data_IF_591439031737
#
_entry.id   IF_591439031737
#
_cell.length_a   1.000
_cell.length_b   1.000
_cell.length_c   1.000
_cell.angle_alpha   90.00
_cell.angle_beta   90.00
_cell.angle_gamma   90.00
#
_symmetry.space_group_name_H-M   'P 1'
#
loop_
_entity.id
_entity.type
_entity.pdbx_description
1 polymer ?
#
# COMPACT_ATOMS: atom_id res chain seq x y z
N UNK A 1 -6.90 31.92 14.86
CA UNK A 1 -6.60 31.05 14.62
C UNK A 1 -7.16 30.08 13.60
N UNK A 2 -8.75 30.59 12.71
CA UNK A 2 -9.32 30.04 12.08
C UNK A 2 -9.38 30.35 11.12
N UNK A 3 -8.91 31.28 10.27
CA UNK A 3 -8.90 31.91 8.54
C UNK A 3 -8.03 31.34 7.78
N UNK A 4 -6.81 30.71 8.47
CA UNK A 4 -5.68 30.53 7.30
C UNK A 4 -6.30 28.64 6.80
N UNK A 5 -7.16 28.65 7.07
CA UNK A 5 -7.86 27.06 6.37
C UNK A 5 -8.70 27.70 5.69
N UNK A 6 -9.42 28.89 5.68
CA UNK A 6 -10.08 29.12 4.55
C UNK A 6 -9.62 29.65 3.57
N UNK A 7 -8.68 30.35 3.94
CA UNK A 7 -7.96 30.93 2.41
C UNK A 7 -7.46 29.64 1.31
N UNK A 8 -7.22 28.54 1.73
CA UNK A 8 -6.82 27.24 1.17
C UNK A 8 -8.16 27.01 0.36
N UNK A 9 -9.26 26.66 0.59
CA UNK A 9 -10.26 26.28 -0.40
C UNK A 9 -10.60 27.28 -1.08
N UNK A 10 -10.47 28.54 -1.04
CA UNK A 10 -11.05 29.35 -1.89
C UNK A 10 -9.76 29.31 -3.12
N UNK A 11 -8.97 28.56 -3.35
CA UNK A 11 -7.38 28.49 -3.99
C UNK A 11 -7.44 27.09 -4.42
N UNK A 12 -8.17 26.42 -4.20
CA UNK A 12 -8.66 24.91 -4.20
C UNK A 12 -10.06 24.91 -5.01
N UNK A 13 -11.18 26.10 -5.41
CA UNK A 13 -12.04 25.61 -5.85
C UNK A 13 -11.62 27.24 -7.51
N UNK A 14 -10.55 28.19 -7.36
CA UNK A 14 -9.68 28.20 -8.75
C UNK A 14 -8.90 27.11 -9.43
N UNK A 15 -8.51 26.18 -8.87
CA UNK A 15 -7.54 24.96 -9.18
C UNK A 15 -8.87 24.45 -9.99
N UNK A 16 -9.61 23.74 -9.20
CA UNK A 16 -10.84 22.88 -9.88
C UNK A 16 -11.40 23.52 -11.21
N UNK A 17 -11.63 24.89 -11.00
CA UNK A 17 -12.50 25.71 -12.13
C UNK A 17 -11.47 26.32 -13.29
N UNK A 18 -9.97 26.10 -12.72
CA UNK A 18 -9.21 25.82 -13.85
C UNK A 18 -8.77 24.59 -14.57
N UNK A 19 -8.58 23.75 -13.86
CA UNK A 19 -8.34 22.55 -14.32
C UNK A 19 -10.03 22.05 -15.30
N UNK A 20 -11.11 21.94 -14.68
CA UNK A 20 -12.29 21.96 -15.05
C UNK A 20 -12.38 22.55 -16.87
N UNK A 21 -12.11 24.21 -16.99
CA UNK A 21 -12.23 25.03 -18.26
C UNK A 21 -10.97 24.35 -18.79
N UNK A 22 -9.71 24.17 -18.35
CA UNK A 22 -8.81 23.71 -19.45
C UNK A 22 -9.02 22.18 -19.94
N UNK A 23 -9.51 21.36 -19.23
CA UNK A 23 -9.81 19.85 -19.93
C UNK A 23 -11.30 20.28 -20.99
N UNK A 24 -11.86 21.54 -20.70
CA UNK A 24 -13.40 21.78 -21.79
C UNK A 24 -12.37 22.16 -22.87
N UNK A 25 -11.62 22.99 -22.74
CA UNK A 25 -10.81 23.92 -23.75
C UNK A 25 -9.74 23.23 -24.59
N UNK A 26 -9.14 22.30 -24.15
CA UNK A 26 -7.77 21.59 -24.52
C UNK A 26 -8.28 19.87 -24.84
N UNK A 27 -9.41 19.58 -24.17
CA UNK A 27 -9.51 18.03 -24.99
C UNK A 27 -8.91 17.37 -23.19
N UNK A 28 -8.96 15.91 -23.08
CA UNK A 28 -8.33 14.83 -22.48
C UNK A 28 -6.69 15.02 -23.15
N UNK A 29 -5.75 13.92 -22.70
CA UNK A 29 -4.57 13.61 -22.50
C UNK A 29 -4.66 12.54 -23.91
N UNK A 30 -5.36 12.07 -24.77
CA UNK A 30 -5.48 11.07 -24.99
C UNK A 30 -5.42 11.44 -26.28
N UNK A 31 -4.99 10.76 -27.74
CA UNK A 31 -5.37 11.19 -29.13
C UNK A 31 -6.82 11.63 -29.32
N UNK A 32 -6.70 12.29 -30.33
CA UNK A 32 -8.46 12.06 -30.73
C UNK A 32 -8.78 11.04 -31.42
N UNK A 33 -10.18 10.49 -30.91
CA UNK A 33 -11.18 9.60 -31.30
C UNK A 33 -10.01 7.79 -30.93
N UNK A 34 -9.07 8.14 -29.58
CA UNK A 34 -8.67 7.12 -28.73
C UNK A 34 -9.88 6.21 -27.94
N UNK A 35 -9.98 5.11 -28.44
CA UNK A 35 -10.74 4.11 -28.04
C UNK A 35 -9.48 3.00 -27.13
N UNK A 36 -9.72 2.55 -25.82
CA UNK A 36 -8.89 1.81 -25.34
C UNK A 36 -9.99 0.48 -25.54
N UNK A 37 -9.32 -0.51 -26.37
CA UNK A 37 -9.42 -1.59 -26.57
C UNK A 37 -8.99 -2.48 -25.30
N UNK A 38 -10.53 -2.26 -24.45
CA UNK A 38 -10.12 -3.32 -23.18
C UNK A 38 -11.12 -4.44 -23.43
N UNK A 39 -10.82 -5.56 -22.46
CA UNK A 39 -11.83 -7.04 -22.86
C UNK A 39 -12.87 -6.42 -21.50
N UNK A 40 -14.53 -6.75 -22.50
CA UNK A 40 -15.59 -6.52 -21.47
C UNK A 40 -15.19 -7.07 -20.41
N UNK A 41 -14.61 -8.28 -20.02
CA UNK A 41 -14.68 -9.06 -18.42
C UNK A 41 -13.23 -9.45 -18.33
N UNK A 42 -12.71 -8.72 -17.49
CA UNK A 42 -11.28 -9.38 -16.95
C UNK A 42 -11.27 -10.26 -15.53
N UNK A 43 -10.54 -11.14 -16.09
CA UNK A 43 -10.37 -12.37 -14.82
C UNK A 43 -9.38 -12.24 -14.03
N UNK A 44 -9.50 -11.33 -13.11
CA UNK A 44 -8.78 -10.83 -11.92
C UNK A 44 -9.04 -11.55 -10.73
N UNK A 45 -7.88 -12.00 -10.31
CA UNK A 45 -7.31 -12.87 -8.77
C UNK A 45 -7.25 -12.07 -7.77
N UNK A 46 -8.24 -12.15 -6.79
CA UNK A 46 -7.22 -11.26 -5.56
C UNK A 46 -6.66 -12.12 -4.30
N UNK A 47 -5.81 -13.19 -5.11
CA UNK A 47 -5.68 -14.03 -4.02
C UNK A 47 -4.52 -14.03 -3.04
N UNK A 48 -5.04 -13.87 -1.56
CA UNK A 48 -4.25 -12.62 -0.37
C UNK A 48 -3.46 -13.95 0.66
N UNK A 49 -2.43 -13.62 1.09
CA UNK A 49 -1.83 -14.20 3.01
C UNK A 49 -3.61 -14.12 3.41
N UNK A 50 -3.33 -15.43 3.99
CA UNK A 50 -4.38 -15.60 5.78
C UNK A 50 -3.61 -14.67 6.43
N UNK A 51 -4.46 -14.09 6.87
CA UNK A 51 -4.41 -13.22 7.91
C UNK A 51 -4.57 -13.15 9.62
N UNK A 52 -4.70 -14.21 9.74
CA UNK A 52 -4.97 -15.27 11.06
C UNK A 52 -3.94 -15.26 12.19
N UNK A 53 -3.05 -15.24 11.89
CA UNK A 53 -1.66 -15.14 12.56
C UNK A 53 -1.62 -14.16 13.15
N UNK A 54 -1.52 -12.99 11.87
CA UNK A 54 -1.36 -12.03 12.62
C UNK A 54 -2.14 -11.10 13.39
N UNK A 55 -3.36 -11.37 13.52
CA UNK A 55 -4.40 -10.94 14.28
C UNK A 55 -4.35 -11.81 15.46
N UNK A 56 -4.34 -13.21 15.62
CA UNK A 56 -3.12 -13.68 16.77
C UNK A 56 -2.36 -13.15 17.14
N UNK A 57 -1.27 -13.05 16.72
CA UNK A 57 -0.53 -11.67 17.36
C UNK A 57 -0.36 -10.77 18.30
N UNK A 58 -1.21 -10.24 17.39
CA UNK A 58 -1.50 -8.51 17.86
C UNK A 58 -2.74 -8.85 19.01
N UNK A 59 -3.61 -9.38 19.17
CA UNK A 59 -4.92 -9.57 19.93
C UNK A 59 -3.93 -10.04 21.34
N UNK A 60 -2.79 -10.71 21.28
CA UNK A 60 -1.79 -11.69 22.40
C UNK A 60 -1.20 -10.26 23.07
N UNK A 61 -1.26 -9.28 22.42
CA UNK A 61 -0.38 -7.84 22.80
C UNK A 61 -1.00 -7.19 23.85
N UNK A 62 -0.14 -6.46 24.95
CA UNK A 62 -0.49 -6.00 25.64
C UNK A 62 -0.87 -4.75 25.08
N UNK A 63 -1.22 -3.80 26.35
CA UNK A 63 -1.59 -2.24 25.54
C UNK A 63 -0.63 -1.36 25.21
N UNK A 64 0.51 -1.84 26.39
CA UNK A 64 2.02 -0.90 26.12
C UNK A 64 2.41 -1.09 24.88
N UNK A 65 2.67 -2.61 24.41
CA UNK A 65 2.99 -2.73 23.16
C UNK A 65 2.28 -2.43 21.84
N UNK A 66 0.89 -2.49 22.34
CA UNK A 66 -0.20 -1.70 21.01
C UNK A 66 0.11 -0.13 21.27
N UNK A 67 0.34 0.17 21.72
CA UNK A 67 0.40 2.13 22.37
C UNK A 67 1.67 2.33 21.15
N UNK A 68 3.06 1.04 21.45
CA UNK A 68 4.07 1.57 20.49
C UNK A 68 3.57 1.33 19.25
N UNK A 69 2.98 0.30 19.04
CA UNK A 69 2.88 -0.01 17.50
C UNK A 69 1.93 1.13 17.02
N UNK A 70 1.15 1.57 17.63
CA UNK A 70 0.29 2.74 17.26
C UNK A 70 1.43 4.12 17.21
N UNK A 71 1.89 4.66 18.16
CA UNK A 71 2.91 5.65 17.93
C UNK A 71 4.08 5.60 16.82
N UNK A 72 4.48 4.39 16.10
CA UNK A 72 5.60 3.77 14.98
C UNK A 72 4.14 4.36 13.82
N UNK A 73 3.60 3.33 13.59
CA UNK A 73 3.29 3.06 12.54
C UNK A 73 1.29 3.25 12.44
N UNK A 74 0.52 3.74 13.20
CA UNK A 74 -0.61 4.34 13.20
C UNK A 74 -1.85 3.31 13.26
N UNK A 75 -2.82 3.18 12.14
CA UNK A 75 -3.87 2.59 12.62
C UNK A 75 -3.47 1.15 11.27
N UNK A 76 -2.19 0.73 10.83
CA UNK A 76 -2.26 -0.17 10.11
C UNK A 76 -2.94 -1.66 10.70
N UNK A 77 -3.13 -1.38 11.80
CA UNK A 77 -3.33 -2.70 12.07
C UNK A 77 -5.00 -3.10 12.08
N UNK A 78 -5.40 -2.14 11.91
CA UNK A 78 -7.39 -2.36 10.88
C UNK A 78 -7.34 -3.03 10.15
N UNK A 79 -6.37 -2.89 9.15
CA UNK A 79 -5.98 -3.66 7.98
C UNK A 79 -6.66 -4.86 7.87
N UNK A 80 -6.23 -5.58 9.46
CA UNK A 80 -6.12 -6.84 9.72
C UNK A 80 -7.55 -7.71 9.54
N UNK A 81 -8.60 -6.40 9.83
CA UNK A 81 -10.02 -6.86 9.99
C UNK A 81 -10.85 -6.07 8.83
N UNK A 82 -10.35 -5.78 8.03
CA UNK A 82 -11.04 -5.72 6.75
C UNK A 82 -11.12 -6.79 5.92
N UNK A 83 -12.46 -7.64 5.30
CA UNK A 83 -13.00 -8.71 4.53
C UNK A 83 -12.42 -8.35 3.54
N UNK A 84 -11.28 -8.58 2.86
CA UNK A 84 -11.26 -8.76 1.07
C UNK A 84 -12.50 -9.34 0.54
N UNK A 85 -13.36 -8.50 -0.01
CA UNK A 85 -14.52 -9.04 -0.70
C UNK A 85 -14.08 -9.26 -2.38
N UNK A 86 -13.72 -10.66 -2.78
CA UNK A 86 -13.15 -10.89 -4.20
C UNK A 86 -14.30 -10.64 -5.16
N UNK A 87 -15.48 -10.87 -4.88
CA UNK A 87 -16.98 -10.40 -6.16
C UNK A 87 -16.87 -9.02 -5.87
N UNK A 88 -17.05 -8.11 -4.75
CA UNK A 88 -16.82 -7.09 -4.75
C UNK A 88 -15.96 -6.19 -5.67
N UNK A 89 -15.02 -6.56 -5.12
CA UNK A 89 -13.04 -6.07 -5.75
C UNK A 89 -13.66 -6.33 -7.19
N UNK A 90 -13.54 -7.63 -7.62
CA UNK A 90 -13.60 -7.76 -9.22
C UNK A 90 -14.63 -7.02 -10.01
N UNK A 91 -16.04 -6.42 -9.78
CA UNK A 91 -16.89 -5.88 -9.89
C UNK A 91 -16.51 -4.79 -10.40
N UNK A 92 -15.84 -4.06 -8.90
CA UNK A 92 -15.11 -2.63 -8.99
C UNK A 92 -14.11 -2.89 -10.06
N UNK A 93 -13.52 -3.74 -10.14
CA UNK A 93 -12.06 -3.50 -11.16
C UNK A 93 -11.85 -3.03 -12.52
N UNK A 94 -13.73 -3.66 -12.57
CA UNK A 94 -13.88 -3.65 -14.39
C UNK A 94 -14.03 -2.31 -14.72
N UNK A 95 -14.49 -1.27 -13.87
CA UNK A 95 -14.43 0.15 -14.25
C UNK A 95 -13.42 0.69 -14.74
N UNK A 96 -11.81 0.13 -14.00
CA UNK A 96 -10.61 1.07 -14.14
C UNK A 96 -9.94 1.03 -15.59
N UNK A 97 -10.30 2.57 -15.45
CA UNK A 97 -9.62 3.08 -17.33
C UNK A 97 -8.46 2.93 -17.35
N UNK A 98 -7.82 1.79 -17.79
CA UNK A 98 -6.13 2.17 -17.55
C UNK A 98 -5.23 3.52 -18.92
N UNK A 99 -6.29 3.72 -19.21
CA UNK A 99 -5.72 5.53 -20.17
C UNK A 99 -5.82 6.10 -19.10
N UNK A 100 -6.91 6.60 -18.25
CA UNK A 100 -6.60 7.62 -17.54
C UNK A 100 -6.70 7.67 -15.87
N UNK A 101 -6.20 6.31 -15.84
CA UNK A 101 -5.81 5.60 -14.45
C UNK A 101 -6.86 6.21 -13.30
N UNK A 102 -8.26 5.48 -13.56
CA UNK A 102 -8.84 6.00 -12.90
C UNK A 102 -9.88 5.01 -12.46
N UNK A 103 -11.14 5.05 -11.77
CA UNK A 103 -12.40 4.52 -12.06
C UNK A 103 -13.10 4.89 -12.56
N UNK A 104 -14.15 4.63 -14.00
CA UNK A 104 -14.82 5.69 -15.07
C UNK A 104 -16.33 5.20 -14.76
N UNK A 105 -17.53 5.62 -14.63
CA UNK A 105 -18.82 5.30 -14.23
C UNK A 105 -19.71 6.18 -15.03
N UNK A 106 -19.75 5.77 -16.26
CA UNK A 106 -20.20 6.59 -16.72
C UNK A 106 -19.41 8.17 -16.99
N UNK A 107 -20.48 9.13 -16.36
CA UNK A 107 -19.54 10.64 -17.19
C UNK A 107 -18.79 11.31 -14.79
N UNK A 108 -18.48 10.10 -14.23
CA UNK A 108 -18.26 10.10 -12.71
C UNK A 108 -16.60 9.38 -12.69
N UNK A 109 -15.69 10.04 -12.48
CA UNK A 109 -14.53 9.91 -12.54
C UNK A 109 -13.99 9.46 -10.86
N UNK A 110 -13.70 8.11 -10.60
CA UNK A 110 -13.17 8.08 -9.22
C UNK A 110 -11.50 7.37 -8.72
N UNK A 111 -10.97 8.29 -8.29
CA UNK A 111 -9.20 7.74 -8.15
C UNK A 111 -9.04 7.97 -6.63
N UNK A 112 -8.16 7.28 -6.30
CA UNK A 112 -7.55 7.05 -5.01
C UNK A 112 -6.66 8.54 -4.66
N UNK A 113 -6.69 9.33 -3.70
CA UNK A 113 -5.85 10.38 -3.77
C UNK A 113 -5.19 10.29 -1.94
N UNK A 114 -3.64 10.55 -2.32
CA UNK A 114 -3.22 10.85 -1.50
C UNK A 114 -3.39 11.39 0.08
N UNK A 115 -4.16 12.67 0.06
CA UNK A 115 -5.18 12.69 1.18
C UNK A 115 -6.04 11.71 1.93
N UNK A 116 -6.58 11.23 1.08
CA UNK A 116 -7.57 9.85 1.24
C UNK A 116 -6.67 9.11 2.19
N UNK A 117 -6.24 8.22 1.51
CA UNK A 117 -5.15 7.13 2.21
C UNK A 117 -4.03 7.55 2.96
N UNK A 118 -3.71 8.71 3.07
CA UNK A 118 -3.35 9.48 4.39
C UNK A 118 -4.33 9.59 5.69
N UNK A 119 -5.35 9.96 5.29
CA UNK A 119 -6.01 9.66 6.06
C UNK A 119 -6.55 8.32 6.99
N UNK A 120 -6.73 7.53 6.07
CA UNK A 120 -7.00 5.88 6.04
C UNK A 120 -6.22 5.49 6.90
N UNK A 121 -5.08 5.51 6.77
CA UNK A 121 -3.42 4.63 7.42
C UNK A 121 -3.15 5.50 8.77
N UNK A 122 -4.01 6.94 8.90
CA UNK A 122 -4.00 7.44 10.06
C UNK A 122 -2.16 7.40 10.92
N UNK A 123 -1.16 7.73 10.28
CA UNK A 123 0.53 7.58 10.56
C UNK A 123 0.96 8.70 11.22
N UNK A 124 0.88 9.10 12.69
CA UNK A 124 1.56 10.06 12.81
C UNK A 124 3.15 11.02 12.74
N UNK A 125 3.77 9.82 12.53
CA UNK A 125 5.15 9.83 12.20
C UNK A 125 5.58 10.14 11.31
N UNK A 126 5.42 9.48 9.71
CA UNK A 126 5.47 10.86 8.75
C UNK A 126 5.21 12.07 7.98
N UNK A 127 5.95 12.71 8.00
CA UNK A 127 5.79 13.33 7.01
C UNK A 127 5.13 13.77 5.61
N UNK A 128 4.20 14.14 5.62
CA UNK A 128 3.27 14.34 4.11
C UNK A 128 4.30 14.58 3.38
N UNK A 129 5.08 15.95 3.50
CA UNK A 129 6.12 16.27 2.13
C UNK A 129 7.22 15.34 1.91
N UNK A 130 7.66 14.36 2.19
CA UNK A 130 8.35 13.32 2.16
C UNK A 130 7.81 12.31 1.17
N UNK A 131 7.90 12.06 -0.28
CA UNK A 131 7.74 11.40 -0.70
C UNK A 131 9.00 10.30 -0.65
N UNK A 132 8.66 8.68 -1.27
CA UNK A 132 9.74 7.71 -1.32
C UNK A 132 10.46 8.63 -2.54
N UNK A 133 11.67 7.99 -2.58
CA UNK A 133 12.21 8.16 -3.77
C UNK A 133 13.87 7.49 -3.72
N UNK A 134 14.55 6.35 -4.34
CA UNK A 134 15.32 5.40 -4.24
C UNK A 134 16.51 5.76 -4.27
N UNK A 135 17.04 5.18 -2.87
CA UNK A 135 18.36 6.06 -2.73
C UNK A 135 19.59 5.98 -3.49
N UNK A 136 20.24 6.54 -3.78
CA UNK A 136 21.49 6.58 -4.77
C UNK A 136 22.29 4.98 -3.94
N UNK A 137 22.37 4.66 -3.03
CA UNK A 137 22.83 4.00 -2.17
C UNK A 137 21.87 3.23 -1.14
N UNK A 138 21.14 2.25 -1.71
CA UNK A 138 20.42 0.81 -1.12
C UNK A 138 21.17 0.28 -0.51
N UNK A 139 20.90 -0.06 1.13
CA UNK A 139 21.65 -1.35 1.80
C UNK A 139 20.97 -2.64 0.89
N UNK A 140 22.16 -3.20 0.96
CA UNK A 140 21.69 -4.99 0.99
C UNK A 140 20.78 -5.38 1.71
N UNK A 141 19.93 -6.27 1.28
CA UNK A 141 18.96 -6.99 1.70
C UNK A 141 19.04 -7.19 3.11
N UNK A 142 20.02 -8.28 2.86
CA UNK A 142 20.11 -8.58 4.70
C UNK A 142 20.43 -7.64 5.46
N UNK A 143 21.36 -6.51 5.19
CA UNK A 143 21.92 -5.69 6.11
C UNK A 143 20.46 -4.61 6.38
N UNK A 144 19.68 -4.71 6.12
CA UNK A 144 17.85 -3.63 5.87
C UNK A 144 17.37 -4.77 6.82
N UNK A 145 17.13 -5.86 7.08
CA UNK A 145 16.92 -6.97 7.78
C UNK A 145 17.30 -6.92 8.89
N UNK A 146 18.79 -7.14 8.92
CA UNK A 146 19.57 -7.24 10.50
C UNK A 146 19.39 -5.66 11.13
N UNK A 147 19.07 -4.50 10.19
CA UNK A 147 18.88 -3.36 11.36
C UNK A 147 17.12 -3.46 11.69
N UNK A 148 16.36 -4.13 10.75
CA UNK A 148 14.94 -3.92 11.28
C UNK A 148 14.85 -5.06 12.45
N UNK A 149 15.01 -6.27 12.42
CA UNK A 149 14.95 -7.53 13.04
C UNK A 149 16.37 -7.02 14.11
N UNK A 150 17.40 -6.76 13.98
CA UNK A 150 18.64 -7.14 15.71
C UNK A 150 18.78 -8.46 15.54
N UNK A 151 18.49 -9.02 14.09
CA UNK A 151 19.47 -10.45 13.95
C UNK A 151 20.43 -10.02 13.11
N UNK A 152 21.81 -11.33 14.34
CA UNK A 152 23.44 -10.90 13.01
C UNK A 152 22.86 -11.76 11.52
N UNK A 153 24.15 -11.63 10.70
CA UNK A 153 23.97 -11.41 9.48
C UNK A 153 23.53 -13.26 8.86
N UNK A 154 24.40 -13.85 9.05
CA UNK A 154 24.56 -15.38 9.81
C UNK A 154 22.96 -16.34 9.68
N UNK A 155 21.82 -15.36 11.04
CA UNK A 155 20.71 -15.97 10.47
C UNK A 155 19.95 -15.61 9.58
N UNK A 156 19.83 -14.04 8.96
CA UNK A 156 19.17 -13.86 7.82
C UNK A 156 19.76 -14.01 6.60
N UNK A 157 20.83 -14.24 6.34
CA UNK A 157 21.24 -14.81 5.13
C UNK A 157 20.65 -16.37 5.22
N UNK A 158 20.94 -17.08 5.74
CA UNK A 158 20.00 -18.47 5.71
C UNK A 158 19.18 -18.85 5.66
N UNK A 159 17.98 -17.70 5.91
CA UNK A 159 16.76 -17.23 5.63
C UNK A 159 16.12 -16.80 4.63
N UNK A 160 17.27 -15.92 3.59
CA UNK A 160 16.52 -15.64 2.64
C UNK A 160 16.24 -16.68 1.82
N UNK A 161 15.68 -16.45 0.74
CA UNK A 161 15.20 -17.12 -0.55
C UNK A 161 14.97 -16.74 -1.53
N UNK A 162 15.13 -16.91 -2.69
CA UNK A 162 14.56 -16.56 -3.85
C UNK A 162 13.42 -16.85 -4.29
N UNK A 163 12.33 -16.28 -4.91
CA UNK A 163 10.94 -16.85 -4.61
C UNK A 163 10.36 -15.83 -5.64
N UNK A 164 10.80 -16.50 -7.15
CA UNK A 164 10.60 -15.94 -8.49
C UNK A 164 11.64 -14.83 -9.26
N UNK A 165 11.63 -13.98 -9.18
CA UNK A 165 12.35 -12.88 -9.57
C UNK A 165 12.92 -11.85 -8.49
N UNK A 166 12.35 -12.13 -6.63
CA UNK A 166 12.85 -11.39 -5.97
C UNK A 166 13.07 -12.37 -4.96
N UNK A 167 14.04 -11.68 -4.07
CA UNK A 167 14.92 -12.14 -2.57
C UNK A 167 13.82 -11.89 -1.56
N UNK A 168 12.87 -13.19 -0.70
CA UNK A 168 12.33 -13.09 0.33
C UNK A 168 13.05 -13.56 1.41
N UNK A 169 12.05 -12.99 2.25
CA UNK A 169 12.05 -13.82 3.56
C UNK A 169 10.81 -14.14 3.88
N UNK A 170 10.55 -15.50 4.28
CA UNK A 170 9.17 -16.36 4.63
C UNK A 170 8.81 -16.14 5.59
N UNK A 171 7.34 -15.77 5.48
CA UNK A 171 6.52 -14.76 6.71
C UNK A 171 6.52 -15.98 8.30
N UNK A 172 6.47 -17.21 7.71
CA UNK A 172 7.09 -18.03 9.59
C UNK A 172 8.28 -17.96 9.85
N UNK A 173 9.42 -17.63 9.45
CA UNK A 173 10.80 -17.23 10.24
C UNK A 173 10.26 -15.57 11.11
N UNK A 174 9.58 -15.13 10.26
CA UNK A 174 9.47 -13.57 10.87
C UNK A 174 8.16 -13.59 12.35
N UNK A 175 7.38 -14.69 12.04
CA UNK A 175 5.90 -14.75 12.49
C UNK A 175 7.07 -15.84 14.15
N UNK A 176 7.80 -16.79 13.77
CA UNK A 176 8.72 -17.12 15.11
C UNK A 176 9.73 -16.47 15.73
N UNK A 177 10.33 -15.48 14.95
CA UNK A 177 11.05 -14.15 15.52
C UNK A 177 10.08 -13.05 16.15
N UNK A 178 9.19 -12.60 15.99
CA UNK A 178 8.13 -12.10 16.59
C UNK A 178 7.53 -12.49 18.24
N UNK A 179 7.39 -13.65 18.17
CA UNK A 179 6.65 -14.44 19.29
C UNK A 179 8.32 -15.05 20.70
N UNK A 180 9.48 -14.78 19.92
CA UNK A 180 10.25 -14.76 20.81
C UNK A 180 11.31 -13.83 21.07
N UNK A 181 11.19 -12.61 20.16
CA UNK A 181 11.79 -11.31 20.29
C UNK A 181 11.80 -10.65 21.83
N UNK A 182 12.73 -10.35 22.37
CA UNK A 182 13.18 -10.02 23.77
C UNK A 182 13.15 -7.96 23.78
N UNK A 183 13.37 -7.65 22.64
CA UNK A 183 13.28 -5.97 22.46
C UNK A 183 11.87 -6.10 22.02
N UNK A 184 11.31 -4.80 22.68
CA UNK A 184 9.95 -4.75 22.50
C UNK A 184 9.83 -4.04 20.88
N UNK A 185 10.65 -2.63 20.68
CA UNK A 185 10.85 -1.81 19.62
C UNK A 185 10.83 -2.95 18.46
N UNK A 186 12.35 -3.83 18.30
CA UNK A 186 12.32 -4.86 17.20
C UNK A 186 11.31 -6.00 16.77
N UNK A 187 10.78 -6.30 17.82
CA UNK A 187 9.17 -7.02 18.04
C UNK A 187 7.91 -6.38 17.01
N UNK A 188 7.82 -4.80 17.60
CA UNK A 188 6.83 -4.24 17.13
C UNK A 188 7.44 -4.02 15.10
N UNK A 189 8.37 -3.35 14.92
CA UNK A 189 8.65 -3.49 13.82
C UNK A 189 9.50 -4.41 13.05
N UNK A 190 9.32 -5.75 13.19
CA UNK A 190 9.25 -7.36 12.71
C UNK A 190 7.71 -7.35 12.04
N UNK A 191 7.15 -7.38 13.44
CA UNK A 191 4.78 -7.27 12.98
C UNK A 191 5.31 -6.44 11.81
N UNK A 192 5.35 -4.52 11.92
CA UNK A 192 5.02 -3.48 11.09
C UNK A 192 5.28 -4.44 9.48
N UNK A 193 6.41 -4.47 9.60
CA UNK A 193 7.63 -4.95 8.20
C UNK A 193 6.01 -6.41 7.91
N UNK A 194 6.25 -7.36 8.94
CA UNK A 194 5.55 -8.23 8.24
C UNK A 194 3.77 -7.80 7.96
N UNK A 195 3.06 -6.64 8.19
CA UNK A 195 1.95 -6.08 7.23
C UNK A 195 1.84 -5.73 6.16
N UNK A 196 3.26 -5.01 6.00
CA UNK A 196 3.53 -3.90 4.59
C UNK A 196 3.86 -5.33 3.81
N UNK A 197 4.22 -6.07 4.02
CA UNK A 197 4.71 -7.02 2.86
C UNK A 197 3.60 -7.86 2.88
N UNK A 198 2.61 -8.78 3.51
CA UNK A 198 1.88 -9.46 3.60
C UNK A 198 0.74 -8.80 3.44
N UNK A 199 0.37 -7.97 3.49
CA UNK A 199 -0.97 -6.91 3.60
C UNK A 199 -0.93 -6.17 2.25
N UNK A 200 -0.35 -5.14 2.59
CA UNK A 200 0.02 -3.85 1.39
C UNK A 200 0.11 -3.98 0.47
N UNK A 201 1.95 -5.03 0.09
CA UNK A 201 2.51 -5.34 -1.05
C UNK A 201 2.79 -6.68 -1.13
N UNK A 202 1.83 -8.14 -1.07
CA UNK A 202 1.30 -8.92 -1.05
C UNK A 202 1.79 -9.41 -2.64
N UNK A 203 3.00 -9.32 -2.67
CA UNK A 203 3.71 -9.29 -4.43
C UNK A 203 4.24 -10.92 -4.17
N UNK A 204 4.71 -11.51 -2.85
CA UNK A 204 5.07 -13.40 -3.14
C UNK A 204 4.45 -13.92 -1.89
N UNK A 205 3.28 -14.40 -2.03
CA UNK A 205 2.47 -14.98 -0.66
C UNK A 205 3.64 -15.64 0.16
N UNK A 206 2.55 -15.35 1.43
CA UNK A 206 3.75 -16.15 2.64
C UNK A 206 5.32 -15.22 2.92
N UNK A 207 5.03 -14.64 2.24
CA UNK A 207 6.88 -13.74 2.12
C UNK A 207 6.67 -12.06 2.11
N UNK A 208 8.04 -12.02 2.91
CA UNK A 208 8.41 -10.50 2.65
C UNK A 208 9.09 -10.59 1.73
N UNK A 209 9.56 -9.43 0.47
CA UNK A 209 10.44 -9.39 -0.60
C UNK A 209 11.24 -8.52 -0.13
N UNK A 210 11.81 -7.96 -1.16
CA UNK A 210 13.22 -6.53 -0.85
C UNK A 210 12.74 -5.88 -1.08
N UNK A 211 11.55 -5.62 -1.95
CA UNK A 211 11.35 -3.53 -2.12
C UNK A 211 10.58 -3.74 -0.99
N UNK A 212 9.82 -4.33 -0.27
CA UNK A 212 9.21 -3.65 0.95
C UNK A 212 9.96 -3.41 2.08
N UNK A 213 11.18 -4.26 2.48
CA UNK A 213 12.01 -3.46 2.84
C UNK A 213 12.79 -2.53 2.74
N UNK A 214 13.14 -2.42 1.32
CA UNK A 214 13.72 -1.13 0.70
C UNK A 214 12.68 0.10 1.20
N UNK A 215 11.43 0.03 1.19
CA UNK A 215 10.31 0.77 1.53
C UNK A 215 10.36 1.12 3.40
N UNK A 216 10.14 -0.21 3.75
CA UNK A 216 10.36 0.25 5.73
C UNK A 216 11.82 0.67 5.50
N UNK A 217 12.69 0.63 5.56
CA UNK A 217 14.11 1.17 5.87
C UNK A 217 13.60 3.00 5.46
N UNK A 218 12.99 3.19 4.62
CA UNK A 218 12.50 4.62 4.44
C UNK A 218 11.56 5.47 5.28
N UNK A 219 10.55 4.35 5.92
CA UNK A 219 9.61 4.78 6.77
C UNK A 219 10.56 5.37 8.00
N UNK A 220 11.51 4.49 8.52
CA UNK A 220 12.52 5.02 9.48
C UNK A 220 13.14 6.32 9.23
N UNK A 221 13.11 6.72 8.28
CA UNK A 221 13.83 8.28 7.80
C UNK A 221 12.34 9.63 7.48
N UNK A 222 11.34 9.25 8.13
CA UNK A 222 10.06 10.28 8.22
C UNK A 222 9.17 10.21 6.72
N UNK A 223 9.64 8.90 5.67
CA UNK A 223 9.06 9.06 4.34
C UNK A 223 7.63 8.84 4.62
N UNK A 224 6.46 8.96 3.91
CA UNK A 224 5.03 8.64 3.96
C UNK A 224 5.22 6.73 2.77
N UNK A 225 4.60 5.95 2.90
CA UNK A 225 4.12 4.93 2.76
C UNK A 225 2.98 5.13 0.85
N UNK A 226 2.25 6.15 1.34
CA UNK A 226 0.73 6.64 0.86
C UNK A 226 0.88 6.76 -1.09
N UNK A 227 2.09 7.35 -1.61
CA UNK A 227 2.36 7.46 -2.50
C UNK A 227 3.06 6.04 -3.28
N UNK A 228 3.52 5.28 -2.87
CA UNK A 228 3.87 3.86 -2.88
C UNK A 228 3.06 2.88 -2.83
N UNK A 229 2.00 3.12 -1.93
CA UNK A 229 0.83 2.31 -2.52
C UNK A 229 -0.12 2.95 -3.30
N UNK A 230 -0.26 3.55 -3.32
CA UNK A 230 -1.28 4.06 -4.84
C UNK A 230 -0.49 3.68 -5.55
N UNK A 231 0.80 3.94 -5.67
CA UNK A 231 1.64 3.73 -7.35
C UNK A 231 1.35 1.94 -6.88
N UNK A 232 1.39 0.98 -6.44
CA UNK A 232 1.50 -0.42 -7.04
C UNK A 232 0.14 -0.40 -6.61
N UNK A 233 -0.93 -0.06 -6.25
CA UNK A 233 -2.14 -0.27 -6.94
C UNK A 233 -2.48 0.31 -8.29
N UNK A 234 -2.21 1.12 -8.37
CA UNK A 234 -2.57 2.00 -10.02
C UNK A 234 -1.71 1.00 -10.81
N UNK A 235 -0.45 0.90 -10.57
CA UNK A 235 0.42 -0.28 -11.43
C UNK A 235 -0.36 -1.42 -11.50
N UNK A 236 -1.14 -2.30 -10.75
CA UNK A 236 -1.30 -3.59 -11.09
C UNK A 236 -2.90 -3.60 -11.25
N UNK A 237 -3.86 -2.42 -11.05
CA UNK A 237 -4.95 -2.51 -11.63
C UNK A 237 -4.82 -2.39 -13.51
N UNK A 238 -3.35 -1.62 -13.76
CA UNK A 238 -2.83 -1.31 -14.93
C UNK A 238 -2.77 -2.58 -15.63
N UNK A 239 -1.88 -3.46 -15.00
CA UNK A 239 -1.22 -4.65 -15.79
C UNK A 239 -2.28 -5.57 -15.54
N UNK A 240 -3.43 -5.63 -14.76
CA UNK A 240 -4.54 -6.64 -15.21
C UNK A 240 -5.48 -6.08 -16.09
N UNK A 241 -5.53 -5.14 -15.98
CA UNK A 241 -6.88 -4.44 -17.16
C UNK A 241 -6.67 -4.57 -18.49
N UNK A 242 -4.94 -4.20 -18.70
CA UNK A 242 -4.52 -4.60 -20.27
C UNK A 242 -4.57 -5.61 -20.34
N UNK A 243 -3.62 -6.59 -19.61
CA UNK A 243 -4.35 -8.13 -20.06
C UNK A 243 -5.40 -8.88 -20.08
N UNK A 244 -6.43 -8.24 -19.35
CA UNK A 244 -7.64 -9.03 -19.24
C UNK A 244 -7.99 -10.32 -18.34
N UNK A 245 -6.35 -10.06 -17.14
CA UNK A 245 -6.62 -11.39 -16.71
C UNK A 245 -5.27 -11.16 -15.90
N UNK A 246 -5.15 -12.07 -14.45
CA UNK A 246 -3.67 -11.75 -13.73
C UNK A 246 -4.13 -11.60 -12.36
N UNK A 247 -3.08 -11.56 -11.08
CA UNK A 247 -3.48 -11.46 -10.10
C UNK A 247 -2.93 -9.42 -9.60
N UNK A 248 -4.03 -9.12 -9.02
CA UNK A 248 -4.24 -7.94 -8.27
C UNK A 248 -2.90 -7.98 -7.16
N UNK A 249 -1.90 -6.94 -7.17
CA UNK A 249 -0.43 -6.97 -6.50
C UNK A 249 -0.95 -5.89 -5.53
N UNK A 250 -1.86 -5.38 -4.17
CA UNK A 250 -1.65 -4.52 -3.80
C UNK A 250 -2.95 -4.69 -2.38
N UNK A 251 -2.93 -3.59 -2.20
CA UNK A 251 -3.89 -3.56 -0.57
C UNK A 251 -5.16 -3.46 -1.04
N UNK A 252 -5.93 -4.50 -0.93
CA UNK A 252 -7.39 -4.45 -1.41
C UNK A 252 -8.31 -4.33 -0.08
N UNK A 253 -7.83 -4.59 1.14
CA UNK A 253 -8.00 -3.85 2.40
C UNK A 253 -7.81 -2.29 2.67
N UNK A 254 -7.38 -1.56 1.60
CA UNK A 254 -7.58 0.15 1.93
C UNK A 254 -8.74 0.21 0.93
N UNK A 255 -8.21 -0.21 -0.59
CA UNK A 255 -9.22 0.04 -1.49
C UNK A 255 -10.57 0.25 -1.45
N UNK A 256 -10.96 -1.03 -0.64
CA UNK A 256 -12.31 -1.82 -0.74
C UNK A 256 -12.98 -0.86 0.15
N UNK A 257 -12.66 -0.20 1.54
CA UNK A 257 -13.21 1.04 1.94
C UNK A 257 -13.08 2.19 1.54
N UNK A 258 -12.12 2.42 1.11
CA UNK A 258 -12.45 3.92 -0.05
C UNK A 258 -13.33 3.77 -0.77
N UNK A 259 -13.23 2.64 -1.50
CA UNK A 259 -14.68 2.73 -2.44
C UNK A 259 -16.09 2.72 -1.79
N UNK A 260 -16.03 1.86 -0.49
CA UNK A 260 -17.31 2.37 0.52
C UNK A 260 -17.74 3.67 1.08
N UNK A 261 -16.40 4.25 1.00
CA UNK A 261 -16.56 5.94 1.44
C UNK A 261 -17.51 6.85 0.57
N UNK A 262 -17.42 6.39 -0.75
CA UNK A 262 -18.06 7.12 -2.11
C UNK A 262 -18.86 6.66 -2.58
N UNK A 263 -19.87 6.11 -2.09
CA UNK A 263 -20.96 5.41 -2.29
C UNK A 263 -21.90 5.75 -1.11
#
# INVERSE_FOLDING_TARGET
MANEFLDKVEDNAIVRIWSEKVQLEKGDSLAKDYVSELWDYTRISVMQNSLQELKEIWDKWNGETKQLFYSNYGDLTYLLDIKADEQLFRALAQYWNPAYSCFTFGKVDLVPTVEEYTALLHCPRFQVDKAYFRAAYVPTFWKKLTNITGMCEQWITARIKQKGECKCIPWKNLRDLILVHLDGKKKVDVFALSIYGLVIFPRALGHVDEAVSDLFDRLGKGVTPVPTILAETFRSLNACRRAGEGRFIGCVQLLLPWFHSHF
#
